data_IF_030226553071
#
_entry.id   IF_030226553071
#
_cell.length_a   1.000
_cell.length_b   1.000
_cell.length_c   1.000
_cell.angle_alpha   90.00
_cell.angle_beta   90.00
_cell.angle_gamma   90.00
#
_symmetry.space_group_name_H-M   'P 1'
#
loop_
_entity.id
_entity.type
_entity.pdbx_description
1 polymer ?
#
# COMPACT_ATOMS: atom_id res chain seq x y z
N UNK A 1 32.95 0.01 22.16
CA UNK A 1 31.77 -0.09 21.51
C UNK A 1 31.57 -0.56 20.23
N UNK A 2 30.48 -1.24 19.57
CA UNK A 2 30.35 -1.79 18.29
C UNK A 2 29.86 -0.54 17.03
N UNK A 3 30.62 -0.57 16.49
CA UNK A 3 30.23 0.63 15.48
C UNK A 3 28.74 0.32 14.81
N UNK A 4 27.82 1.60 14.68
CA UNK A 4 26.41 1.33 14.38
C UNK A 4 26.68 1.00 12.82
N UNK A 5 25.63 -0.31 12.42
CA UNK A 5 25.50 -0.53 11.13
C UNK A 5 24.63 0.09 10.62
N UNK A 6 24.25 0.51 9.30
CA UNK A 6 22.47 1.05 8.30
C UNK A 6 21.85 -0.73 8.74
N UNK A 7 20.76 0.16 8.72
CA UNK A 7 19.25 -0.39 9.39
C UNK A 7 19.29 -1.25 8.25
N UNK A 8 19.11 -2.35 8.47
CA UNK A 8 18.73 -3.47 7.11
C UNK A 8 16.89 -3.60 7.30
N UNK A 9 16.43 -4.02 8.20
CA UNK A 9 15.11 -4.05 8.29
C UNK A 9 14.50 -2.11 7.51
N UNK A 10 14.73 -1.68 7.69
CA UNK A 10 14.92 -0.08 7.31
C UNK A 10 14.87 0.51 5.91
N UNK A 11 15.77 -0.42 5.37
CA UNK A 11 16.07 -0.40 3.40
C UNK A 11 14.93 -1.75 3.32
N UNK A 12 14.78 -2.34 3.89
CA UNK A 12 13.31 -3.28 3.88
C UNK A 12 12.37 -3.10 3.52
N UNK A 13 11.52 -1.94 4.19
CA UNK A 13 10.42 -1.73 3.92
C UNK A 13 10.34 -0.53 3.47
N UNK A 14 11.46 0.42 3.15
CA UNK A 14 11.42 1.65 2.36
C UNK A 14 11.26 0.59 0.57
N UNK A 15 11.79 -0.32 0.29
CA UNK A 15 11.68 -0.89 -0.74
C UNK A 15 10.02 -1.55 -1.02
N UNK A 16 10.24 -2.11 0.15
CA UNK A 16 8.17 -2.44 -0.18
C UNK A 16 7.40 -1.54 -0.39
N UNK A 17 7.30 -0.67 0.63
CA UNK A 17 6.65 0.39 0.64
C UNK A 17 6.70 0.94 -0.96
N UNK A 18 8.21 1.35 -1.54
CA UNK A 18 8.26 1.89 -2.75
C UNK A 18 7.16 0.78 -3.89
N UNK A 19 7.39 -0.41 -3.50
CA UNK A 19 6.80 -1.60 -4.65
C UNK A 19 4.92 -1.38 -4.26
N UNK A 20 4.31 -1.13 -3.31
CA UNK A 20 3.17 -1.32 -3.10
C UNK A 20 2.49 0.28 -3.70
N UNK A 21 3.27 1.67 -3.77
CA UNK A 21 2.47 2.60 -4.35
C UNK A 21 2.11 2.36 -5.38
N UNK A 22 2.92 2.43 -5.96
CA UNK A 22 2.58 2.14 -7.79
C UNK A 22 1.31 1.36 -7.87
N UNK A 23 1.73 0.02 -7.09
CA UNK A 23 0.03 -1.33 -7.53
C UNK A 23 -1.00 -0.43 -6.84
N UNK A 24 -1.14 0.88 -5.88
CA UNK A 24 -2.08 0.99 -5.42
C UNK A 24 -2.61 1.90 -6.23
N UNK A 25 -1.88 2.35 -6.55
CA UNK A 25 -2.05 3.84 -7.68
C UNK A 25 -2.68 3.21 -8.60
N UNK A 26 -2.43 2.19 -9.73
CA UNK A 26 -2.80 1.35 -11.07
C UNK A 26 -4.26 1.28 -10.65
N UNK A 27 -4.46 0.09 -9.71
CA UNK A 27 -5.83 -0.01 -9.24
C UNK A 27 -6.75 1.23 -9.02
N UNK A 28 -6.53 2.17 -8.37
CA UNK A 28 -7.42 2.80 -8.36
C UNK A 28 -7.64 3.65 -9.71
N UNK A 29 -6.34 3.83 -10.46
CA UNK A 29 -6.48 4.68 -11.77
C UNK A 29 -7.76 3.85 -12.83
N UNK A 30 -7.77 2.33 -12.78
CA UNK A 30 -8.43 1.08 -13.60
C UNK A 30 -9.64 1.55 -12.76
N UNK A 31 -10.21 1.38 -11.61
CA UNK A 31 -11.56 1.58 -11.07
C UNK A 31 -12.14 2.92 -11.59
N UNK A 32 -11.45 3.74 -11.21
CA UNK A 32 -11.58 5.27 -11.74
C UNK A 32 -11.92 5.29 -13.47
N UNK A 33 -11.36 4.69 -13.82
CA UNK A 33 -11.16 4.81 -15.54
C UNK A 33 -13.27 4.03 -15.94
N UNK A 34 -13.28 2.71 -14.94
CA UNK A 34 -14.60 2.11 -15.35
C UNK A 34 -15.77 2.82 -14.55
N UNK A 35 -15.66 3.42 -13.82
CA UNK A 35 -16.39 4.37 -12.74
C UNK A 35 -16.92 5.71 -13.93
N UNK A 36 -15.74 6.26 -14.40
CA UNK A 36 -16.29 7.28 -15.41
C UNK A 36 -16.58 6.86 -16.84
N UNK A 37 -16.59 6.05 -17.05
CA UNK A 37 -17.03 5.09 -18.42
C UNK A 37 -18.37 5.17 -18.04
N UNK A 38 -18.87 4.44 -16.89
CA UNK A 38 -20.49 4.14 -16.75
C UNK A 38 -21.35 5.29 -16.50
N UNK A 39 -20.76 6.26 -15.67
CA UNK A 39 -20.85 7.68 -15.66
C UNK A 39 -21.41 8.21 -17.16
N UNK A 40 -20.34 8.07 -17.84
CA UNK A 40 -20.44 8.73 -19.06
C UNK A 40 -21.61 7.92 -19.74
N UNK A 41 -22.93 7.40 -19.43
CA UNK A 41 -23.45 6.17 -20.04
C UNK A 41 -22.72 5.03 -21.06
N UNK A 42 -21.44 4.52 -20.90
CA UNK A 42 -21.02 3.44 -21.55
C UNK A 42 -21.62 2.24 -21.46
N UNK A 43 -22.68 2.07 -20.58
CA UNK A 43 -23.69 0.87 -20.07
C UNK A 43 -24.58 1.47 -19.31
N UNK A 44 -26.18 1.09 -20.21
CA UNK A 44 -27.43 2.01 -19.39
C UNK A 44 -28.33 0.63 -19.60
N UNK A 45 -28.66 0.38 -18.24
CA UNK A 45 -29.83 -0.88 -18.24
C UNK A 45 -29.32 -1.18 -16.19
N UNK A 46 -30.85 -2.05 -15.61
CA UNK A 46 -31.05 -2.53 -14.23
C UNK A 46 -29.91 -2.64 -13.61
N UNK A 47 -29.33 -3.87 -14.55
CA UNK A 47 -27.68 -4.44 -14.48
C UNK A 47 -26.59 -3.37 -14.52
N UNK A 48 -26.69 -2.40 -15.30
CA UNK A 48 -25.47 -1.39 -14.94
C UNK A 48 -25.98 -0.51 -13.55
N UNK A 49 -26.90 -0.81 -12.86
CA UNK A 49 -26.61 0.37 -11.83
C UNK A 49 -26.39 -0.19 -10.52
N UNK A 50 -27.13 -1.83 -10.67
CA UNK A 50 -26.71 -2.56 -9.60
C UNK A 50 -24.97 -2.87 -9.29
N UNK A 51 -24.19 -3.52 -10.75
CA UNK A 51 -23.05 -3.13 -11.11
C UNK A 51 -22.41 -1.87 -10.26
N UNK A 52 -22.62 -1.06 -10.89
CA UNK A 52 -22.40 0.54 -10.59
C UNK A 52 -22.16 0.78 -9.10
N UNK A 53 -23.07 0.15 -8.23
CA UNK A 53 -23.16 -0.09 -6.84
C UNK A 53 -21.97 -0.79 -6.09
N UNK A 54 -21.69 -1.65 -6.56
CA UNK A 54 -20.83 -2.97 -6.24
C UNK A 54 -19.32 -2.53 -6.52
N UNK A 55 -19.34 -1.32 -7.95
CA UNK A 55 -18.01 -1.05 -8.60
C UNK A 55 -17.54 0.20 -7.52
N UNK A 56 -18.42 0.92 -7.00
CA UNK A 56 -18.14 1.71 -6.09
C UNK A 56 -17.77 1.76 -5.01
N UNK A 57 -18.87 0.98 -4.37
CA UNK A 57 -18.29 -0.19 -3.14
C UNK A 57 -16.95 -0.42 -3.02
N UNK A 58 -16.18 -1.39 -3.82
CA UNK A 58 -15.20 -1.87 -4.19
C UNK A 58 -14.23 -0.95 -4.04
N UNK A 59 -14.42 -0.09 -5.00
CA UNK A 59 -13.83 1.31 -4.93
C UNK A 59 -13.46 1.46 -3.57
N UNK A 60 -14.46 2.04 -3.06
CA UNK A 60 -14.20 2.76 -1.67
C UNK A 60 -13.21 1.58 -0.51
N UNK A 61 -13.52 0.41 -0.88
CA UNK A 61 -12.45 -0.38 0.17
C UNK A 61 -11.38 -1.04 -0.28
N UNK A 62 -11.47 -1.03 -1.25
CA UNK A 62 -9.77 -1.04 -1.72
C UNK A 62 -8.74 0.17 -1.39
N UNK A 63 -9.55 1.11 -2.21
CA UNK A 63 -9.05 3.00 -1.72
C UNK A 63 -8.35 2.48 -0.48
N UNK A 64 -9.50 2.89 0.89
CA UNK A 64 -9.59 2.53 1.75
C UNK A 64 -8.04 1.74 2.34
N UNK A 65 -8.50 0.07 2.06
CA UNK A 65 -7.13 -0.90 2.38
C UNK A 65 -5.51 -0.36 1.92
N UNK A 66 -5.23 -0.30 0.82
CA UNK A 66 -4.44 0.47 -0.04
C UNK A 66 -3.70 1.97 1.24
N UNK A 67 -4.87 2.63 1.02
CA UNK A 67 -4.05 4.04 2.25
C UNK A 67 -3.55 3.21 3.45
N UNK A 68 -4.35 2.71 4.34
CA UNK A 68 -3.87 1.52 5.22
C UNK A 68 -2.78 1.42 5.25
N UNK A 69 -2.65 0.12 4.07
CA UNK A 69 -1.31 -0.32 4.23
C UNK A 69 -0.15 0.85 3.71
N UNK A 70 0.18 1.64 2.95
CA UNK A 70 0.88 2.56 3.07
C UNK A 70 1.04 3.25 4.11
N UNK A 71 0.12 3.91 5.07
CA UNK A 71 0.10 4.68 5.85
C UNK A 71 0.60 3.57 7.06
N UNK A 72 0.55 2.33 7.39
CA UNK A 72 1.92 1.36 7.86
C UNK A 72 3.14 1.16 7.57
N UNK A 73 3.55 1.51 6.40
CA UNK A 73 4.93 1.64 6.38
C UNK A 73 5.66 3.02 6.20
N UNK A 74 4.55 3.90 6.30
CA UNK A 74 5.01 5.22 6.73
C UNK A 74 5.60 5.27 7.92
N UNK A 75 4.27 5.12 8.95
CA UNK A 75 4.69 4.75 10.40
C UNK A 75 5.45 4.40 10.57
N UNK A 76 5.55 2.91 10.36
CA UNK A 76 6.91 1.94 10.37
C UNK A 76 8.60 2.40 9.48
N UNK A 77 9.06 3.21 8.80
CA UNK A 77 10.07 4.14 8.37
C UNK A 77 9.99 5.25 9.52
N UNK A 78 8.89 6.05 9.85
CA UNK A 78 9.26 6.89 10.58
C UNK A 78 9.74 6.75 12.19
N UNK A 79 9.66 5.53 13.00
CA UNK A 79 9.77 4.89 13.99
C UNK A 79 10.95 4.21 13.62
N UNK A 80 12.08 4.17 12.58
CA UNK A 80 13.31 3.22 12.47
C UNK A 80 14.46 4.41 12.78
N UNK A 81 15.22 4.14 13.51
CA UNK A 81 16.61 4.77 12.77
C UNK A 81 17.18 4.27 11.60
N UNK A 82 18.28 5.05 11.41
CA UNK A 82 19.30 5.17 10.09
C UNK A 82 20.20 4.02 10.40
N UNK A 83 20.51 4.05 11.48
CA UNK A 83 21.35 2.94 11.98
C UNK A 83 21.11 2.53 13.21
N UNK A 84 21.41 0.97 13.39
CA UNK A 84 21.86 0.32 14.93
C UNK A 84 22.81 -0.81 14.91
N UNK A 85 22.54 -0.63 16.03
CA UNK A 85 24.09 -1.98 17.29
C UNK A 85 23.28 -3.32 15.90
N UNK A 86 24.95 -3.78 15.32
CA UNK A 86 25.19 -5.03 14.68
C UNK A 86 24.16 -6.59 15.19
N UNK A 87 24.04 -6.41 16.49
CA UNK A 87 22.97 -7.33 17.59
C UNK A 87 21.67 -7.28 17.58
N UNK A 88 21.35 -6.04 17.25
CA UNK A 88 19.82 -5.94 17.43
C UNK A 88 18.78 -6.16 16.48
N UNK A 89 17.49 -6.20 17.00
CA UNK A 89 16.55 -6.93 16.37
C UNK A 89 16.03 -6.98 15.06
N UNK A 90 16.31 -5.46 14.48
CA UNK A 90 16.38 -5.31 13.18
C UNK A 90 17.71 -5.93 12.32
N UNK A 91 18.35 -6.26 12.47
CA UNK A 91 19.47 -7.10 11.57
C UNK A 91 19.41 -8.75 11.49
N UNK A 92 18.44 -8.95 12.34
CA UNK A 92 17.70 -10.94 12.75
C UNK A 92 16.58 -10.57 12.62
N UNK A 93 15.42 -9.54 12.21
CA UNK A 93 13.86 -9.84 12.14
C UNK A 93 13.82 -10.82 10.96
N UNK A 94 14.51 -11.03 9.85
CA UNK A 94 14.08 -12.53 9.20
C UNK A 94 13.44 -13.31 10.03
N UNK A 95 14.70 -13.50 11.13
CA UNK A 95 14.56 -15.15 12.21
C UNK A 95 13.49 -14.90 13.37
N UNK A 96 12.90 -13.60 13.34
CA UNK A 96 11.65 -13.50 14.15
C UNK A 96 10.46 -14.14 13.57
N UNK A 97 10.09 -15.30 14.52
CA UNK A 97 8.85 -15.58 14.14
C UNK A 97 7.78 -15.20 15.40
#
# INVERSE_FOLDING_TARGET
MADEIPNPYLAAIRVRRGQAVPVAADLRDDLDGVIRAMDAGAWISSTADDFYTDLTGHHRSVTTAADGAIATFDDAIRRQPEKVEPDAWQTRWRNLR
#
